data_IF_724280833260
#
_entry.id   IF_724280833260
#
_cell.length_a   1.000
_cell.length_b   1.000
_cell.length_c   1.000
_cell.angle_alpha   90.00
_cell.angle_beta   90.00
_cell.angle_gamma   90.00
#
_symmetry.space_group_name_H-M   'P 1'
#
loop_
_entity.id
_entity.type
_entity.pdbx_description
1 polymer ?
#
# COMPACT_ATOMS: atom_id res chain seq x y z
N UNK A 1 41.13 -32.09 39.98
CA UNK A 1 39.97 -32.74 39.47
C UNK A 1 39.06 -31.71 39.15
N UNK A 2 38.26 -31.03 39.94
CA UNK A 2 37.32 -29.81 39.52
C UNK A 2 37.86 -29.01 38.42
N UNK A 3 39.18 -28.38 38.38
CA UNK A 3 39.87 -27.42 37.90
C UNK A 3 39.26 -28.00 36.01
N UNK A 4 40.05 -29.41 36.31
CA UNK A 4 40.26 -29.97 34.69
C UNK A 4 38.96 -29.85 34.22
N UNK A 5 38.08 -30.10 34.94
CA UNK A 5 36.58 -30.31 34.89
C UNK A 5 35.84 -29.18 33.74
N UNK A 6 35.91 -27.90 34.88
CA UNK A 6 35.89 -26.43 34.71
C UNK A 6 36.57 -25.95 33.12
N UNK A 7 37.55 -26.02 33.00
CA UNK A 7 38.29 -26.08 31.75
C UNK A 7 37.89 -26.50 30.55
N UNK A 8 37.35 -27.92 30.54
CA UNK A 8 36.87 -28.76 29.33
C UNK A 8 35.59 -28.42 29.34
N UNK A 9 34.79 -28.03 30.43
CA UNK A 9 33.34 -27.40 30.16
C UNK A 9 33.17 -26.19 29.36
N UNK A 10 34.33 -25.01 29.58
CA UNK A 10 34.18 -23.61 29.10
C UNK A 10 34.85 -24.31 27.65
N UNK A 11 35.42 -24.91 27.62
CA UNK A 11 35.65 -25.15 25.61
C UNK A 11 35.39 -25.62 24.76
N UNK A 12 34.55 -26.36 25.35
CA UNK A 12 32.89 -26.82 24.79
C UNK A 12 31.85 -25.76 24.52
N UNK A 13 31.38 -25.05 25.31
CA UNK A 13 30.96 -23.92 25.05
C UNK A 13 31.85 -23.00 24.38
N UNK A 14 32.60 -22.78 24.03
CA UNK A 14 33.12 -21.64 23.08
C UNK A 14 33.09 -22.38 21.77
N UNK A 15 33.26 -23.98 21.54
CA UNK A 15 33.42 -24.40 20.28
C UNK A 15 32.08 -24.32 19.78
N UNK A 16 30.72 -24.75 20.33
CA UNK A 16 29.25 -24.78 20.69
C UNK A 16 28.84 -23.31 19.74
N UNK A 17 29.72 -21.99 20.34
CA UNK A 17 29.59 -20.63 19.95
C UNK A 17 29.83 -20.48 18.64
N UNK A 18 30.75 -20.98 18.51
CA UNK A 18 31.84 -20.77 16.92
C UNK A 18 30.74 -21.25 15.37
N UNK A 19 30.13 -22.25 15.90
CA UNK A 19 29.51 -23.27 15.07
C UNK A 19 27.97 -22.78 14.84
N UNK A 20 27.43 -21.62 15.32
CA UNK A 20 25.91 -20.74 15.35
C UNK A 20 26.40 -20.25 14.49
N UNK A 21 27.04 -20.20 12.98
CA UNK A 21 26.74 -19.37 11.78
C UNK A 21 25.68 -20.38 11.45
N UNK A 22 24.44 -19.57 11.83
CA UNK A 22 23.50 -19.78 10.95
C UNK A 22 23.56 -19.74 9.21
N UNK A 23 23.26 -20.47 8.58
CA UNK A 23 23.57 -20.49 7.08
C UNK A 23 22.19 -19.67 6.77
N UNK A 24 21.88 -18.38 6.81
CA UNK A 24 20.67 -17.98 6.20
C UNK A 24 20.62 -18.43 4.78
N UNK A 25 19.58 -19.15 4.27
CA UNK A 25 19.60 -19.44 3.20
C UNK A 25 19.19 -17.92 2.08
N UNK A 26 20.16 -17.52 1.58
CA UNK A 26 19.62 -16.32 0.75
C UNK A 26 18.57 -17.28 -0.89
N UNK A 27 17.70 -16.60 -0.69
CA UNK A 27 16.54 -16.86 -1.58
C UNK A 27 17.06 -16.16 -2.45
N UNK A 28 17.68 -17.31 -3.85
CA UNK A 28 18.30 -15.95 -4.78
C UNK A 28 16.70 -15.50 -5.64
N UNK A 29 16.55 -14.34 -5.25
CA UNK A 29 15.17 -13.47 -5.98
C UNK A 29 15.66 -13.73 -7.51
N UNK A 30 14.95 -15.02 -8.36
CA UNK A 30 15.23 -14.67 -9.24
C UNK A 30 15.03 -13.29 -10.14
N UNK A 31 15.83 -12.36 -10.72
CA UNK A 31 15.41 -11.07 -11.33
C UNK A 31 15.22 -11.22 -12.47
N UNK A 32 13.90 -10.80 -12.22
CA UNK A 32 12.83 -10.77 -13.34
C UNK A 32 13.02 -9.61 -14.80
N UNK A 33 13.66 -10.45 -15.38
CA UNK A 33 13.88 -8.79 -16.80
C UNK A 33 12.62 -9.14 -17.39
N UNK A 34 12.49 -7.41 -17.49
CA UNK A 34 11.46 -7.03 -17.98
C UNK A 34 12.28 -6.18 -19.33
N UNK A 35 12.58 -7.38 -20.40
CA UNK A 35 13.00 -6.58 -21.29
C UNK A 35 12.23 -5.60 -22.24
N UNK A 36 10.91 -5.64 -22.37
CA UNK A 36 9.98 -4.49 -22.75
C UNK A 36 8.40 -4.59 -22.21
N UNK A 37 7.72 -3.87 -22.84
CA UNK A 37 6.23 -3.12 -22.16
C UNK A 37 5.40 -3.21 -23.54
N UNK A 38 4.10 -3.79 -23.49
CA UNK A 38 3.51 -3.29 -24.81
C UNK A 38 1.94 -2.93 -24.17
N UNK A 39 1.77 -2.27 -24.78
CA UNK A 39 0.31 -1.92 -24.92
C UNK A 39 -0.88 -2.45 -24.84
N UNK A 40 -1.63 -2.62 -24.51
CA UNK A 40 -2.58 -3.73 -24.71
C UNK A 40 -4.32 -2.71 -24.43
N UNK A 41 -3.68 -1.69 -24.02
CA UNK A 41 -5.68 -0.89 -24.06
C UNK A 41 -5.69 -0.32 -23.13
N UNK A 42 -6.71 0.34 -22.81
CA UNK A 42 -7.65 1.39 -22.04
C UNK A 42 -8.71 0.97 -21.76
N UNK A 43 -9.46 1.26 -20.68
CA UNK A 43 -10.57 1.36 -20.03
C UNK A 43 -11.09 2.68 -19.45
N UNK A 44 -12.07 3.46 -20.19
CA UNK A 44 -12.29 4.49 -19.83
C UNK A 44 -13.89 4.80 -19.06
N UNK A 45 -13.49 5.08 -17.60
CA UNK A 45 -14.75 5.51 -16.43
C UNK A 45 -15.00 6.59 -17.08
N UNK A 46 -16.64 6.91 -17.04
CA UNK A 46 -17.25 8.06 -17.11
C UNK A 46 -17.28 9.31 -16.31
N UNK A 47 -16.95 9.84 -16.44
CA UNK A 47 -16.77 11.13 -15.33
C UNK A 47 -17.39 11.83 -14.36
N UNK A 48 -18.69 11.18 -14.38
CA UNK A 48 -19.52 11.38 -13.49
C UNK A 48 -20.31 9.64 -12.98
N UNK A 49 -19.38 9.01 -13.23
CA UNK A 49 -19.77 7.47 -12.90
C UNK A 49 -19.97 7.09 -11.42
N UNK A 50 -21.23 6.76 -10.85
CA UNK A 50 -21.11 6.83 -9.27
C UNK A 50 -21.58 5.11 -9.30
N UNK A 51 -20.64 5.17 -7.79
CA UNK A 51 -20.98 3.51 -6.83
C UNK A 51 -21.11 3.75 -5.88
N UNK A 52 -22.45 3.10 -5.18
CA UNK A 52 -23.06 3.32 -3.40
C UNK A 52 -22.65 4.92 -3.10
N UNK A 53 -23.36 5.95 -3.97
CA UNK A 53 -23.33 7.00 -3.58
C UNK A 53 -22.02 7.86 -3.68
N UNK A 54 -21.18 6.85 -4.17
CA UNK A 54 -19.80 8.01 -4.63
C UNK A 54 -19.67 8.44 -5.90
N UNK A 55 -18.43 9.48 -5.71
CA UNK A 55 -18.53 9.46 -7.30
C UNK A 55 -17.37 8.74 -7.74
N UNK A 56 -16.81 7.87 -8.70
CA UNK A 56 -15.62 7.28 -9.40
C UNK A 56 -14.57 8.27 -9.70
N UNK A 57 -13.39 8.79 -9.56
CA UNK A 57 -12.67 9.14 -10.28
C UNK A 57 -11.03 9.34 -9.32
N UNK A 58 -10.19 10.03 -9.86
CA UNK A 58 -9.00 10.43 -8.81
C UNK A 58 -9.00 8.81 -8.84
N UNK A 59 -8.57 8.03 -9.71
CA UNK A 59 -7.85 6.69 -9.43
C UNK A 59 -6.62 6.76 -9.15
N UNK A 60 -5.49 7.22 -8.50
CA UNK A 60 -4.17 7.29 -8.54
C UNK A 60 -3.61 6.18 -8.22
N UNK A 61 -4.02 5.23 -7.41
CA UNK A 61 -3.05 4.18 -6.95
C UNK A 61 -3.72 2.66 -7.44
N UNK A 62 -3.07 1.78 -8.16
CA UNK A 62 -3.94 0.11 -7.69
C UNK A 62 -3.09 -1.02 -7.79
N UNK A 63 -3.58 -1.55 -6.85
CA UNK A 63 -2.60 -3.08 -6.35
C UNK A 63 -3.83 -4.11 -6.83
N UNK A 64 -3.30 -5.26 -6.66
CA UNK A 64 -3.86 -6.76 -6.78
C UNK A 64 -4.08 -7.38 -5.89
N UNK A 65 -4.69 -8.04 -5.63
CA UNK A 65 -5.00 -9.20 -4.81
C UNK A 65 -5.26 -10.76 -5.32
N UNK A 66 -3.72 -11.34 -5.56
CA UNK A 66 -3.93 -12.39 -6.57
C UNK A 66 -4.70 -14.24 -6.33
N UNK A 67 -5.28 -13.63 -4.37
CA UNK A 67 -5.98 -14.80 -4.01
C UNK A 67 -7.35 -14.89 -3.95
N UNK A 68 -7.71 -13.59 -4.14
CA UNK A 68 -9.36 -13.06 -4.14
C UNK A 68 -9.57 -12.91 -5.34
N UNK A 69 -8.50 -12.26 -6.40
CA UNK A 69 -8.59 -12.11 -8.06
C UNK A 69 -9.51 -10.46 -7.39
N UNK A 70 -8.86 -9.99 -6.67
CA UNK A 70 -9.25 -8.30 -6.38
C UNK A 70 -8.38 -7.24 -6.53
N UNK A 71 -9.08 -6.35 -7.14
CA UNK A 71 -8.36 -5.33 -7.17
C UNK A 71 -8.55 -3.82 -6.76
N UNK A 72 -7.46 -3.39 -5.96
CA UNK A 72 -7.75 -1.99 -4.90
C UNK A 72 -7.43 -1.13 -5.51
N UNK A 73 -8.38 0.03 -5.47
CA UNK A 73 -8.03 1.09 -6.26
C UNK A 73 -8.36 2.53 -5.77
N UNK A 74 -7.43 3.35 -5.37
CA UNK A 74 -7.90 4.26 -4.71
C UNK A 74 -7.96 5.82 -5.00
N UNK A 75 -8.46 6.39 -4.29
CA UNK A 75 -9.15 7.52 -4.64
C UNK A 75 -8.03 8.67 -4.46
N UNK A 76 -7.76 9.72 -4.86
CA UNK A 76 -7.36 11.11 -4.58
C UNK A 76 -7.90 12.03 -4.03
N UNK A 77 -9.17 11.74 -4.10
CA UNK A 77 -10.31 12.85 -3.21
C UNK A 77 -9.82 13.16 -2.06
N UNK A 78 -9.63 14.53 -1.83
CA UNK A 78 -9.23 14.72 -0.31
C UNK A 78 -10.39 15.13 0.32
N UNK A 79 -11.06 14.47 0.68
CA UNK A 79 -12.64 14.36 1.59
C UNK A 79 -13.65 15.75 0.34
N UNK A 80 -13.04 15.89 -0.87
CA UNK A 80 -13.83 17.31 -1.18
C UNK A 80 -15.19 16.77 -1.69
N UNK A 81 -14.83 15.62 -2.39
CA UNK A 81 -16.63 15.73 -3.49
C UNK A 81 -17.03 14.17 -2.32
N UNK A 82 -16.36 13.42 -1.49
CA UNK A 82 -16.47 12.53 -0.97
C UNK A 82 -15.84 11.74 0.45
N UNK A 83 -15.70 11.04 1.25
CA UNK A 83 -14.87 10.79 2.05
C UNK A 83 -13.70 10.23 1.38
N UNK A 84 -12.59 10.01 1.88
CA UNK A 84 -11.16 9.23 1.90
C UNK A 84 -11.94 7.98 1.54
N UNK A 85 -11.59 6.85 0.28
CA UNK A 85 -11.82 6.32 -0.05
C UNK A 85 -10.72 5.05 -0.93
N UNK A 86 -11.06 3.62 -0.81
CA UNK A 86 -10.89 3.07 -1.86
C UNK A 86 -11.57 2.17 -2.57
N UNK A 87 -11.54 1.97 -3.52
CA UNK A 87 -12.42 0.76 -4.39
C UNK A 87 -12.19 -0.47 -4.67
N UNK A 88 -12.75 -1.63 -4.21
CA UNK A 88 -12.55 -3.06 -4.83
C UNK A 88 -13.12 -3.14 -6.04
N UNK A 89 -12.53 -3.71 -7.30
CA UNK A 89 -13.13 -4.37 -8.26
C UNK A 89 -12.71 -5.61 -8.58
N UNK A 90 -13.20 -6.25 -9.77
CA UNK A 90 -12.75 -7.20 -10.57
C UNK A 90 -12.67 -6.05 -12.28
N UNK A 91 -11.26 -6.93 -12.66
CA UNK A 91 -10.99 -6.05 -13.71
C UNK A 91 -10.86 -7.69 -14.88
N UNK A 92 -11.43 -7.63 -16.09
CA UNK A 92 -11.60 -8.69 -17.05
C UNK A 92 -10.58 -8.64 -18.09
N UNK A 93 -9.77 -9.23 -18.43
CA UNK A 93 -8.72 -9.22 -19.47
C UNK A 93 -9.12 -10.04 -20.85
N UNK A 94 -9.11 -9.59 -21.91
CA UNK A 94 -8.80 -10.62 -23.10
C UNK A 94 -7.44 -10.29 -23.65
N UNK A 95 -7.14 -10.95 -24.81
CA UNK A 95 -6.46 -10.47 -25.82
C UNK A 95 -5.88 -8.89 -26.50
N UNK A 96 -7.25 -8.75 -26.53
CA UNK A 96 -6.89 -7.09 -26.90
C UNK A 96 -6.74 -6.18 -25.69
N UNK A 97 -7.10 -6.57 -25.01
CA UNK A 97 -6.87 -5.74 -23.79
C UNK A 97 -7.72 -6.34 -22.11
N UNK A 98 -8.28 -4.48 -21.76
CA UNK A 98 -8.99 -4.35 -20.36
C UNK A 98 -10.41 -4.83 -21.16
N UNK A 99 -11.47 -5.55 -21.22
CA UNK A 99 -12.51 -6.05 -21.59
C UNK A 99 -13.29 -5.00 -20.56
N UNK A 100 -13.63 -5.57 -19.87
CA UNK A 100 -14.97 -4.89 -18.57
C UNK A 100 -13.76 -4.69 -17.09
N UNK A 101 -14.14 -3.58 -16.28
CA UNK A 101 -14.43 -3.43 -15.11
C UNK A 101 -15.87 -3.45 -14.50
N UNK A 102 -15.56 -3.84 -12.89
CA UNK A 102 -16.80 -4.09 -12.36
C UNK A 102 -16.27 -3.65 -10.70
N UNK A 103 -16.95 -2.65 -10.34
CA UNK A 103 -16.68 -2.54 -8.64
C UNK A 103 -17.63 -3.43 -7.87
N UNK A 104 -16.65 -3.81 -6.86
CA UNK A 104 -17.31 -4.67 -6.49
C UNK A 104 -17.77 -3.93 -4.53
N UNK A 105 -17.03 -3.24 -4.35
CA UNK A 105 -16.99 -2.28 -2.90
C UNK A 105 -16.47 -1.33 -3.31
N UNK A 106 -16.49 -0.26 -1.92
CA UNK A 106 -15.96 1.11 -1.83
C UNK A 106 -16.12 1.34 -0.04
N UNK A 107 -14.49 1.24 0.38
CA UNK A 107 -14.05 0.90 1.72
C UNK A 107 -13.76 2.84 1.80
N UNK A 108 -14.17 3.14 2.70
CA UNK A 108 -13.51 4.69 3.35
C UNK A 108 -12.92 4.46 4.35
N UNK A 109 -11.63 4.81 4.06
CA UNK A 109 -9.93 5.21 5.15
C UNK A 109 -10.59 6.39 6.12
N UNK A 110 -10.20 5.63 6.91
CA UNK A 110 -10.59 6.41 8.57
C UNK A 110 -9.30 7.15 9.11
N UNK A 111 -9.42 8.15 9.66
CA UNK A 111 -8.35 8.35 11.20
C UNK A 111 -8.26 7.22 11.71
N UNK A 112 -7.17 7.24 12.59
CA UNK A 112 -7.16 6.20 13.80
C UNK A 112 -8.23 6.37 14.94
N UNK A 113 -8.60 7.58 15.04
CA UNK A 113 -9.97 7.35 15.97
C UNK A 113 -11.06 7.34 15.41
N UNK A 114 -10.97 6.55 14.24
CA UNK A 114 -12.36 6.17 13.59
C UNK A 114 -13.19 6.56 12.85
N UNK A 115 -13.01 8.06 12.72
CA UNK A 115 -13.66 9.41 12.33
C UNK A 115 -13.10 9.57 10.42
N UNK A 116 -14.12 10.05 9.98
CA UNK A 116 -13.68 10.34 8.69
C UNK A 116 -12.49 11.84 8.51
N UNK A 117 -12.08 11.61 7.67
CA UNK A 117 -10.94 12.77 7.43
C UNK A 117 -11.52 13.78 6.99
N UNK A 118 -11.08 14.85 7.26
CA UNK A 118 -11.98 16.29 7.06
C UNK A 118 -11.74 16.83 5.64
N UNK A 119 -12.45 17.53 5.15
CA UNK A 119 -11.64 18.17 4.18
C UNK A 119 -10.79 19.44 4.25
N UNK A 120 -9.61 20.07 3.23
CA UNK A 120 -8.97 20.85 3.35
C UNK A 120 -9.67 22.10 3.77
N UNK A 121 -11.19 22.30 3.86
CA UNK A 121 -11.93 23.73 4.07
C UNK A 121 -11.83 23.32 5.93
N UNK A 122 -11.76 22.25 5.83
CA UNK A 122 -12.20 22.22 7.71
C UNK A 122 -10.83 22.05 8.61
N UNK A 123 -9.83 21.13 8.09
CA UNK A 123 -8.85 20.95 8.82
C UNK A 123 -7.69 20.89 7.30
N UNK A 124 -6.92 21.60 6.88
CA UNK A 124 -5.54 21.69 6.07
C UNK A 124 -4.66 20.18 6.49
N UNK A 125 -4.38 20.17 7.98
CA UNK A 125 -3.09 20.15 8.21
C UNK A 125 -3.88 18.52 8.37
N UNK A 126 -4.74 18.25 8.61
CA UNK A 126 -5.06 16.87 8.53
C UNK A 126 -6.16 15.93 7.46
N UNK A 127 -5.77 16.77 6.00
CA UNK A 127 -6.49 16.49 5.00
C UNK A 127 -5.69 15.34 4.29
N UNK A 128 -5.81 14.26 4.50
CA UNK A 128 -4.15 13.76 3.20
C UNK A 128 -4.63 13.36 1.57
N UNK A 129 -3.97 13.46 0.96
CA UNK A 129 -3.75 13.49 -0.58
C UNK A 129 -3.50 11.99 -1.16
N UNK A 130 -4.42 11.14 -0.78
CA UNK A 130 -3.91 9.67 -1.47
C UNK A 130 -3.29 9.23 -2.63
N UNK A 131 -2.36 8.84 -2.96
CA UNK A 131 -1.90 8.49 -3.77
C UNK A 131 -1.39 7.10 -4.66
N UNK A 132 -1.02 6.22 -3.46
CA UNK A 132 -0.86 5.32 -3.79
C UNK A 132 -1.40 4.10 -2.54
N UNK A 133 -2.09 2.84 -3.28
CA UNK A 133 -1.75 1.46 -1.99
C UNK A 133 -1.33 0.57 -2.59
N UNK A 134 -1.49 -0.37 -1.51
CA UNK A 134 -0.63 -1.54 -1.96
C UNK A 134 -0.95 -2.80 -1.13
N UNK A 135 -1.42 -3.93 -0.86
CA UNK A 135 -1.74 -5.04 -0.49
C UNK A 135 -0.62 -5.78 -0.24
N UNK A 136 -0.26 -6.01 1.33
CA UNK A 136 0.36 -7.21 1.61
C UNK A 136 -0.17 -8.47 1.87
N UNK A 137 0.10 -9.31 1.36
CA UNK A 137 -0.71 -10.86 1.53
C UNK A 137 0.24 -11.56 2.46
N UNK A 138 0.74 -11.27 3.06
CA UNK A 138 1.18 -12.04 4.07
C UNK A 138 0.68 -11.41 5.61
N UNK A 139 0.47 -10.04 5.68
CA UNK A 139 -0.28 -9.60 7.29
C UNK A 139 -1.60 -9.57 6.36
N UNK A 140 -2.25 -9.23 5.78
CA UNK A 140 -3.43 -9.19 4.62
C UNK A 140 -3.74 -7.69 4.75
N UNK A 141 -3.35 -7.04 5.20
CA UNK A 141 -3.28 -5.18 5.35
C UNK A 141 -3.21 -4.38 3.81
N UNK A 142 -3.90 -3.66 4.09
CA UNK A 142 -3.72 -2.42 3.17
C UNK A 142 -2.62 -1.33 3.78
N UNK A 143 -1.50 -1.12 3.01
CA UNK A 143 -0.71 0.37 2.79
C UNK A 143 -0.99 1.46 2.43
N UNK A 144 -1.51 2.24 2.73
CA UNK A 144 -1.38 3.53 1.39
C UNK A 144 -0.27 4.86 1.68
N UNK A 145 -0.15 5.64 0.82
CA UNK A 145 0.56 6.96 0.76
C UNK A 145 -0.28 8.02 0.82
N UNK A 146 0.45 9.36 1.75
CA UNK A 146 -0.40 10.88 1.00
C UNK A 146 0.86 11.31 0.75
N UNK A 147 0.68 12.69 -0.41
CA UNK A 147 1.50 13.30 -0.21
C UNK A 147 1.68 14.24 1.01
N UNK A 148 0.39 14.36 1.60
CA UNK A 148 0.17 15.61 2.26
C UNK A 148 0.16 16.81 1.99
N UNK A 149 -0.01 17.85 2.80
CA UNK A 149 -0.35 19.45 2.12
C UNK A 149 0.39 20.29 2.40
N UNK A 150 0.72 21.23 1.94
CA UNK A 150 1.89 22.17 1.94
C UNK A 150 1.13 23.72 2.61
N UNK A 151 1.16 24.00 3.81
CA UNK A 151 0.29 25.36 4.49
C UNK A 151 1.49 26.20 4.32
N UNK A 152 1.39 27.23 3.40
CA UNK A 152 2.18 28.26 3.61
C UNK A 152 1.61 29.74 4.18
N UNK A 153 2.22 29.46 6.27
CA UNK A 153 1.45 30.79 6.61
C UNK A 153 2.65 32.36 6.05
N UNK A 154 1.40 32.93 5.88
CA UNK A 154 1.74 34.19 5.06
C UNK A 154 3.03 35.29 5.99
N UNK A 155 3.09 35.01 7.23
CA UNK A 155 3.66 35.71 8.29
C UNK A 155 4.98 34.94 8.69
N UNK A 156 5.18 33.71 8.65
CA UNK A 156 6.64 33.29 8.60
C UNK A 156 6.61 32.24 7.91
N UNK A 157 7.01 32.11 6.88
CA UNK A 157 7.28 30.72 6.34
C UNK A 157 7.68 29.25 7.09
N UNK A 158 7.03 28.92 7.22
CA UNK A 158 6.51 27.52 7.98
C UNK A 158 5.96 27.01 7.16
N UNK A 159 7.14 25.87 6.53
CA UNK A 159 6.66 24.63 5.81
C UNK A 159 6.93 23.50 6.73
N UNK A 160 5.00 22.82 6.93
CA UNK A 160 4.70 22.35 7.90
C UNK A 160 4.12 20.83 6.83
N UNK A 161 5.02 20.21 6.72
CA UNK A 161 4.97 18.93 5.85
C UNK A 161 3.80 17.91 6.74
#
# INVERSE_FOLDING_TARGET
MHLLFLRTLSFIAVILILFSCATTKRTTQTAVNISSLKYLGAHEIPYDFKYKNTIVGGLSGIDYDAKHDLYYLISDDRADKNPVRFYCASIYFTQNGIDSLVFTNVINILQPGGSFYPNRKQDPFKNPDPEAIRYNPLSRQLVWSSEGERVLELKDTVLVN
#
